data_IF_283263240985
#
_entry.id   IF_283263240985
#
_cell.length_a   1.000
_cell.length_b   1.000
_cell.length_c   1.000
_cell.angle_alpha   90.00
_cell.angle_beta   90.00
_cell.angle_gamma   90.00
#
_symmetry.space_group_name_H-M   'P 1'
#
loop_
_entity.id
_entity.type
_entity.pdbx_description
1 polymer ?
#
# COMPACT_ATOMS: atom_id res chain seq x y z
N UNK A 1 -5.37 5.01 -10.06
CA UNK A 1 -6.23 3.81 -10.31
C UNK A 1 -6.98 3.83 -9.46
N UNK A 2 -7.42 3.91 -8.09
CA UNK A 2 -8.79 3.95 -7.24
C UNK A 2 -9.91 4.64 -7.89
N UNK A 3 -10.00 5.38 -9.20
CA UNK A 3 -10.77 5.97 -9.52
C UNK A 3 -11.86 4.93 -10.90
N UNK A 4 -11.03 3.84 -10.97
CA UNK A 4 -11.68 3.05 -12.29
C UNK A 4 -12.52 1.99 -11.37
N UNK A 5 -11.89 1.41 -10.37
CA UNK A 5 -12.80 0.42 -9.48
C UNK A 5 -13.54 0.65 -8.82
N UNK A 6 -14.02 1.44 -8.90
CA UNK A 6 -15.96 2.00 -8.47
C UNK A 6 -16.62 2.31 -9.32
N UNK A 7 -16.63 2.07 -10.69
CA UNK A 7 -17.76 2.03 -11.50
C UNK A 7 -19.14 1.82 -10.75
N UNK A 8 -20.10 2.29 -9.88
CA UNK A 8 -21.26 1.73 -9.42
C UNK A 8 -22.14 1.41 -10.25
N UNK A 9 -22.08 0.49 -11.46
CA UNK A 9 -22.68 -0.17 -12.33
C UNK A 9 -22.71 -2.08 -12.39
N UNK A 10 -22.15 -2.00 -11.23
CA UNK A 10 -21.43 -3.55 -11.32
C UNK A 10 -22.50 -3.67 -9.96
N UNK A 11 -22.69 -3.35 -8.67
CA UNK A 11 -23.44 -3.83 -7.74
C UNK A 11 -24.62 -4.50 -8.00
N UNK A 12 -24.32 -5.95 -8.27
CA UNK A 12 -25.98 -7.03 -7.80
C UNK A 12 -26.37 -6.96 -6.83
N UNK A 13 -26.30 -6.33 -5.96
CA UNK A 13 -26.77 -6.29 -4.49
C UNK A 13 -27.74 -5.23 -4.13
N UNK A 14 -29.10 -5.30 -3.78
CA UNK A 14 -29.81 -4.60 -3.46
C UNK A 14 -29.45 -3.78 -2.15
N UNK A 15 -28.14 -2.61 -2.66
CA UNK A 15 -27.59 -1.96 -1.65
C UNK A 15 -29.07 -0.86 -1.17
N UNK A 16 -29.46 -0.97 0.31
CA UNK A 16 -30.11 0.04 0.62
C UNK A 16 -29.30 1.17 0.98
N UNK A 17 -30.23 2.26 0.48
CA UNK A 17 -29.93 3.68 -0.02
C UNK A 17 -28.81 4.38 0.94
N UNK A 18 -29.16 4.12 2.12
CA UNK A 18 -28.18 4.20 3.51
C UNK A 18 -27.06 4.02 2.97
N UNK A 19 -26.75 2.85 2.49
CA UNK A 19 -25.02 2.24 2.49
C UNK A 19 -24.63 2.74 1.27
N UNK A 20 -25.09 3.51 0.02
CA UNK A 20 -24.55 3.92 -0.90
C UNK A 20 -24.52 5.23 -0.46
N UNK A 21 -24.59 6.31 -0.25
CA UNK A 21 -24.28 7.71 0.46
C UNK A 21 -23.48 7.29 1.47
N UNK A 22 -23.06 6.47 2.63
CA UNK A 22 -21.96 6.14 3.62
C UNK A 22 -20.67 5.99 2.36
N UNK A 23 -20.69 5.26 1.16
CA UNK A 23 -19.81 5.14 0.13
C UNK A 23 -19.37 6.00 -0.10
N UNK A 24 -20.29 6.51 -1.15
CA UNK A 24 -19.85 8.48 -1.64
C UNK A 24 -18.51 9.17 -0.75
N UNK A 25 -19.62 9.56 0.63
CA UNK A 25 -18.65 10.18 1.57
C UNK A 25 -17.68 9.34 1.83
N UNK A 26 -17.43 8.40 1.93
CA UNK A 26 -16.05 7.87 2.22
C UNK A 26 -14.99 8.05 1.03
N UNK A 27 -15.29 7.43 -0.33
CA UNK A 27 -14.52 8.02 -1.71
C UNK A 27 -13.98 9.58 -1.63
N UNK A 28 -15.05 10.64 -1.42
CA UNK A 28 -14.78 11.82 -1.34
C UNK A 28 -13.86 12.32 -0.71
N UNK A 29 -13.65 12.03 0.78
CA UNK A 29 -12.88 12.49 1.73
C UNK A 29 -11.62 11.34 1.85
N UNK A 30 -11.41 10.19 1.31
CA UNK A 30 -10.64 9.68 0.68
C UNK A 30 -9.33 10.49 -0.58
N UNK A 31 -10.33 10.48 -1.44
CA UNK A 31 -9.69 11.33 -2.76
C UNK A 31 -9.34 13.11 -2.18
N UNK A 32 -10.07 13.80 -1.12
CA UNK A 32 -9.37 14.80 -0.51
C UNK A 32 -8.42 14.38 -0.15
N UNK A 33 -8.12 13.47 0.81
CA UNK A 33 -6.85 13.49 1.42
C UNK A 33 -5.24 12.95 0.75
N UNK A 34 -5.71 11.73 -0.31
CA UNK A 34 -4.81 11.38 -1.37
C UNK A 34 -4.42 12.19 -2.68
N UNK A 35 -5.22 13.21 -2.65
CA UNK A 35 -5.24 14.28 -4.06
C UNK A 35 -3.40 14.93 -4.33
N UNK A 36 -2.79 14.43 -2.94
CA UNK A 36 -1.19 15.66 -3.25
C UNK A 36 -0.23 13.73 -3.40
N UNK A 37 -0.95 12.95 -3.51
CA UNK A 37 -0.28 11.63 -3.89
C UNK A 37 -0.22 11.09 -5.47
N UNK A 38 0.98 11.04 -6.36
CA UNK A 38 1.07 10.13 -7.55
C UNK A 38 -0.47 9.88 -7.63
N UNK A 39 -0.90 9.31 -9.28
CA UNK A 39 -2.40 8.75 -9.10
C UNK A 39 -1.84 7.35 -9.47
N UNK A 40 -0.27 7.32 -9.89
CA UNK A 40 -0.09 5.20 -10.07
C UNK A 40 0.56 4.75 -8.69
N UNK A 41 0.74 5.50 -7.56
CA UNK A 41 1.02 5.09 -6.54
C UNK A 41 0.21 4.35 -5.37
N UNK A 42 -0.11 3.17 -5.14
CA UNK A 42 -0.63 2.10 -4.51
C UNK A 42 -0.87 2.32 -3.04
N UNK A 43 -1.91 3.01 -2.46
CA UNK A 43 -1.99 3.27 -1.20
C UNK A 43 -3.11 2.44 -0.62
N UNK A 44 -2.27 1.47 0.88
CA UNK A 44 -3.29 1.17 1.27
C UNK A 44 -3.86 1.76 2.83
N UNK A 45 -5.30 1.66 2.37
CA UNK A 45 -5.95 2.21 3.58
C UNK A 45 -6.69 1.46 4.44
N UNK A 46 -7.14 1.70 5.67
CA UNK A 46 -7.43 1.15 6.78
C UNK A 46 -8.66 1.85 7.06
N UNK A 47 -9.91 1.52 7.01
CA UNK A 47 -11.31 1.51 7.33
C UNK A 47 -11.89 1.30 8.54
N UNK A 48 -12.01 2.25 9.79
CA UNK A 48 -13.00 1.39 10.61
C UNK A 48 -14.13 2.43 10.45
N UNK A 49 -15.27 1.15 10.59
CA UNK A 49 -16.63 1.56 10.64
C UNK A 49 -17.32 1.93 12.10
N UNK A 50 -17.48 2.75 12.88
CA UNK A 50 -18.11 2.75 14.21
C UNK A 50 -19.84 2.49 13.87
N UNK A 51 -20.62 1.90 15.16
CA UNK A 51 -22.05 1.56 15.02
C UNK A 51 -22.93 2.76 14.95
N UNK A 52 -22.04 3.99 15.46
CA UNK A 52 -22.66 5.42 15.02
C UNK A 52 -22.76 5.64 13.49
N UNK A 53 -22.56 4.49 12.51
CA UNK A 53 -22.23 5.44 11.32
C UNK A 53 -21.36 6.46 10.99
N UNK A 54 -20.32 6.63 11.92
CA UNK A 54 -19.05 7.09 11.25
C UNK A 54 -18.45 6.53 10.92
N UNK A 55 -17.38 6.59 10.18
CA UNK A 55 -15.96 5.93 9.62
C UNK A 55 -14.61 6.99 10.10
N UNK A 56 -14.05 6.26 10.55
CA UNK A 56 -12.42 6.78 10.25
C UNK A 56 -11.27 6.22 9.68
N UNK A 57 -10.89 6.61 8.99
CA UNK A 57 -10.03 5.79 8.14
C UNK A 57 -8.33 6.93 8.19
N UNK A 58 -7.46 5.45 8.18
CA UNK A 58 -5.80 6.19 8.03
C UNK A 58 -5.28 5.30 6.49
N UNK A 59 -4.25 6.68 6.11
CA UNK A 59 -3.42 5.88 4.82
C UNK A 59 -2.27 5.36 5.54
N UNK A 60 -1.48 4.54 4.69
CA UNK A 60 -0.35 3.75 5.22
C UNK A 60 0.55 4.68 3.80
N UNK A 61 1.99 3.84 4.04
CA UNK A 61 3.08 3.94 3.27
C UNK A 61 2.62 2.80 2.20
N UNK A 62 3.34 3.45 0.69
CA UNK A 62 3.47 1.96 0.16
C UNK A 62 3.41 0.80 0.52
N UNK A 63 3.01 -0.16 -0.28
CA UNK A 63 3.61 -1.73 -0.01
C UNK A 63 5.28 -1.85 -0.46
N UNK A 64 5.59 -2.78 0.85
CA UNK A 64 7.60 -2.92 0.17
C UNK A 64 7.26 -3.57 -1.03
N UNK A 65 6.21 -4.22 -1.18
CA UNK A 65 6.71 -4.73 -2.97
C UNK A 65 6.48 -3.91 -4.10
N UNK A 66 5.92 -2.59 -3.74
CA UNK A 66 5.76 -1.91 -4.68
C UNK A 66 7.03 -0.85 -4.81
N UNK A 67 7.97 -0.54 -3.72
CA UNK A 67 9.18 0.18 -3.36
C UNK A 67 10.36 -0.49 -3.95
N UNK A 68 10.22 -2.09 -3.52
CA UNK A 68 11.42 -2.59 -4.28
C UNK A 68 11.14 -3.05 -5.68
N UNK A 69 10.45 -3.24 -6.23
CA UNK A 69 10.08 -3.19 -7.58
C UNK A 69 10.98 -1.63 -8.68
N UNK A 70 10.06 -0.75 -7.49
CA UNK A 70 10.32 0.38 -8.30
C UNK A 70 11.81 1.23 -8.03
N UNK A 71 12.47 0.21 -7.02
CA UNK A 71 14.30 0.80 -6.93
C UNK A 71 14.70 -0.39 -8.08
N UNK A 72 14.73 -1.26 -7.68
CA UNK A 72 14.73 -3.05 -8.86
C UNK A 72 14.57 -2.64 -10.10
N UNK A 73 14.09 -1.10 -10.61
CA UNK A 73 13.16 -0.67 -12.27
C UNK A 73 12.19 -1.94 -12.96
N UNK A 74 11.75 -2.86 -12.13
CA UNK A 74 10.87 -4.15 -12.97
C UNK A 74 9.20 -3.77 -12.38
N UNK A 75 8.98 -4.11 -13.40
CA UNK A 75 7.77 -4.44 -13.40
C UNK A 75 6.67 -5.06 -12.69
N UNK A 76 7.12 -6.45 -13.21
CA UNK A 76 6.36 -7.66 -12.02
C UNK A 76 7.54 -8.22 -11.94
N UNK A 77 7.49 -9.07 -10.63
CA UNK A 77 8.34 -9.92 -9.98
C UNK A 77 8.43 -11.52 -10.75
N UNK A 78 9.45 -11.64 -10.56
CA UNK A 78 10.16 -13.67 -10.68
C UNK A 78 9.50 -14.33 -9.70
N UNK A 79 8.68 -15.25 -9.80
CA UNK A 79 8.47 -15.87 -8.96
C UNK A 79 9.61 -17.04 -8.40
N UNK A 80 10.19 -17.42 -9.41
CA UNK A 80 10.96 -18.42 -9.18
C UNK A 80 12.34 -18.85 -9.84
N UNK A 81 12.54 -17.25 -10.70
CA UNK A 81 14.01 -16.35 -11.16
C UNK A 81 14.20 -14.92 -10.39
N UNK A 82 15.83 -15.24 -11.14
CA UNK A 82 16.40 -14.12 -10.77
C UNK A 82 15.10 -12.62 -11.23
N UNK A 83 14.85 -12.09 -10.89
CA UNK A 83 14.54 -10.51 -11.69
C UNK A 83 15.29 -9.32 -11.71
N UNK A 84 16.16 -9.08 -10.73
CA UNK A 84 16.82 -7.89 -10.81
C UNK A 84 18.09 -7.81 -9.59
N UNK A 85 17.96 -6.97 -9.19
CA UNK A 85 19.43 -6.68 -8.23
C UNK A 85 18.89 -5.22 -7.32
N UNK A 86 18.83 -4.99 -5.75
CA UNK A 86 18.52 -4.23 -5.03
C UNK A 86 19.81 -4.37 -4.02
N UNK A 87 20.15 -3.23 -3.81
CA UNK A 87 21.30 -2.55 -2.69
C UNK A 87 20.66 -2.59 -1.58
N UNK A 88 21.94 -2.64 -0.57
CA UNK A 88 21.27 -2.52 0.68
C UNK A 88 20.89 -0.98 1.74
N UNK A 89 21.54 -0.12 0.85
CA UNK A 89 21.08 0.92 0.61
C UNK A 89 19.61 1.57 0.30
N UNK A 90 19.16 0.91 -0.90
CA UNK A 90 17.64 1.40 -1.25
C UNK A 90 16.66 0.24 -0.04
N UNK A 91 17.09 -0.99 0.53
CA UNK A 91 16.80 -1.67 1.72
C UNK A 91 16.49 -0.85 3.08
N UNK A 92 17.26 -0.24 3.46
CA UNK A 92 17.53 0.94 4.55
C UNK A 92 16.74 2.13 4.27
N UNK A 93 16.63 2.44 2.98
CA UNK A 93 15.76 3.75 2.68
C UNK A 93 14.06 3.15 3.14
N UNK A 94 14.11 2.11 2.22
CA UNK A 94 13.01 1.12 2.69
C UNK A 94 12.11 1.36 3.86
N UNK A 95 13.21 0.54 4.75
CA UNK A 95 12.96 0.38 6.22
C UNK A 95 12.92 1.49 6.53
N UNK A 96 13.36 2.45 6.86
CA UNK A 96 12.86 4.14 7.44
C UNK A 96 11.91 4.80 7.28
N UNK A 97 11.16 4.72 5.44
CA UNK A 97 9.91 4.81 5.11
C UNK A 97 8.96 4.41 5.86
N UNK A 98 8.88 3.05 5.78
CA UNK A 98 7.83 1.82 6.45
C UNK A 98 8.31 1.78 8.13
N UNK A 99 8.91 2.11 9.27
CA UNK A 99 9.26 2.79 9.92
C UNK A 99 8.09 4.26 10.37
N UNK A 100 8.08 4.69 9.46
CA UNK A 100 6.81 5.94 9.78
C UNK A 100 5.44 5.24 9.69
N UNK A 101 4.98 3.80 9.80
CA UNK A 101 3.94 3.40 9.95
C UNK A 101 3.29 3.34 11.36
N UNK A 102 2.14 3.42 11.85
CA UNK A 102 2.15 3.02 13.49
C UNK A 102 2.42 1.97 13.78
N UNK A 103 2.21 1.15 12.66
CA UNK A 103 2.26 -0.85 12.83
C UNK A 103 3.35 -0.99 13.15
N UNK A 104 4.40 -0.87 12.28
CA UNK A 104 5.80 -1.06 12.37
C UNK A 104 6.49 0.01 12.93
N UNK A 105 6.61 1.19 13.13
CA UNK A 105 7.27 1.83 13.78
C UNK A 105 7.77 1.09 15.33
N UNK A 106 6.87 0.36 16.00
CA UNK A 106 7.39 -0.56 17.40
C UNK A 106 7.97 -1.46 16.76
N UNK A 107 8.56 -1.97 15.81
CA UNK A 107 9.43 -3.24 15.41
C UNK A 107 10.62 -2.71 15.60
N UNK A 108 11.10 -1.03 15.13
CA UNK A 108 12.69 -1.10 14.87
C UNK A 108 13.22 -0.75 13.68
N UNK A 109 13.73 -0.18 13.06
CA UNK A 109 14.40 -0.29 11.65
C UNK A 109 14.82 -1.37 10.86
N UNK A 110 16.06 -2.09 12.20
CA UNK A 110 16.53 -3.41 11.80
C UNK A 110 15.79 -4.60 11.51
N UNK A 111 14.78 -5.02 12.57
CA UNK A 111 13.34 -6.11 12.09
C UNK A 111 13.04 -5.74 11.14
N UNK A 112 12.34 -4.15 10.59
CA UNK A 112 12.08 -3.62 9.39
C UNK A 112 12.80 -4.30 8.26
N UNK A 113 14.23 -3.74 8.01
CA UNK A 113 15.32 -3.79 7.24
C UNK A 113 15.07 -5.76 6.71
N UNK A 114 14.76 -6.37 8.19
CA UNK A 114 15.31 -7.85 7.70
C UNK A 114 13.87 -8.06 7.03
N UNK A 115 12.55 -7.79 7.29
CA UNK A 115 11.64 -8.43 6.84
C UNK A 115 11.52 -7.55 5.36
N UNK A 116 12.34 -6.32 5.08
CA UNK A 116 12.38 -6.15 3.84
C UNK A 116 12.87 -6.84 2.76
N UNK A 117 14.06 -7.83 3.53
CA UNK A 117 15.46 -8.42 3.05
C UNK A 117 14.13 -9.66 2.02
N UNK A 118 13.63 -10.31 3.23
CA UNK A 118 12.60 -11.50 3.30
C UNK A 118 11.81 -11.10 2.09
N UNK A 119 11.18 -9.49 1.87
CA UNK A 119 10.41 -9.52 0.70
C UNK A 119 11.40 -9.48 -0.40
N UNK A 120 12.21 -9.03 -0.54
CA UNK A 120 12.78 -8.86 -2.04
C UNK A 120 13.32 -10.27 -2.31
N UNK A 121 14.18 -11.44 -1.49
CA UNK A 121 13.93 -12.59 -1.65
C UNK A 121 12.29 -12.86 -2.44
N UNK A 122 11.43 -12.96 -1.94
CA UNK A 122 10.17 -13.63 -2.27
C UNK A 122 10.41 -12.92 -4.10
N UNK A 123 10.24 -12.11 -4.14
CA UNK A 123 10.22 -11.32 -5.07
C UNK A 123 11.24 -11.39 -6.49
N UNK A 124 12.47 -12.51 -6.25
CA UNK A 124 13.27 -12.60 -7.15
C UNK A 124 14.45 -11.77 -7.01
N UNK A 125 14.67 -10.66 -6.66
CA UNK A 125 15.34 -9.58 -6.09
C UNK A 125 17.05 -10.28 -5.38
N UNK A 126 18.06 -9.91 -5.66
CA UNK A 126 19.17 -10.47 -5.14
C UNK A 126 19.77 -8.93 -4.38
N UNK A 127 20.46 -9.62 -3.12
CA UNK A 127 20.60 -8.33 -2.49
C UNK A 127 22.22 -8.06 -2.47
N UNK A 128 22.46 -6.82 -3.10
CA UNK A 128 24.11 -6.62 -3.28
C UNK A 128 24.50 -5.57 -2.02
N UNK A 129 25.54 -5.60 -1.56
CA UNK A 129 25.78 -5.08 -0.31
C UNK A 129 26.31 -3.31 -0.98
#
# INVERSE_FOLDING_TARGET
MLKQWISAKNCKFPCSPVIHHLQIRRLTRSNARTAHLTPSVPTPTSITINPDRTFTFSIRTPPVSYLLKKAAGIEKGAGSGKSGSVTLKHIYEIAKVKCQDESLGVLGEERVARAVVGSARTLGLEVVP
#
